data_IF_131193219348
#
_entry.id   IF_131193219348
#
_cell.length_a   1.000
_cell.length_b   1.000
_cell.length_c   1.000
_cell.angle_alpha   90.00
_cell.angle_beta   90.00
_cell.angle_gamma   90.00
#
_symmetry.space_group_name_H-M   'P 1'
#
loop_
_entity.id
_entity.type
_entity.pdbx_description
1 polymer ?
#
# COMPACT_ATOMS: atom_id res chain seq x y z
N UNK A 1 -9.43 9.93 2.29
CA UNK A 1 -7.75 10.04 1.53
C UNK A 1 -8.01 10.55 0.26
N UNK A 2 -9.63 11.01 -0.19
CA UNK A 2 -9.78 11.42 -1.94
C UNK A 2 -9.99 12.44 -1.64
N UNK A 3 -10.07 13.22 -0.36
CA UNK A 3 -10.31 14.75 -1.05
C UNK A 3 -8.71 15.10 -1.54
N UNK A 4 -8.82 16.08 -2.55
CA UNK A 4 -7.71 16.21 -3.05
C UNK A 4 -6.66 17.42 -2.18
N UNK A 5 -7.07 18.19 -1.91
CA UNK A 5 -7.20 19.16 -0.93
C UNK A 5 -6.31 18.45 0.16
N UNK A 6 -6.89 17.54 0.95
CA UNK A 6 -6.73 16.82 2.11
C UNK A 6 -5.14 15.86 1.74
N UNK A 7 -5.34 15.36 0.74
CA UNK A 7 -4.44 14.26 0.00
C UNK A 7 -3.32 15.26 -0.33
N UNK A 8 -3.06 16.36 -0.68
CA UNK A 8 -1.55 17.17 -0.66
C UNK A 8 -1.19 17.68 0.07
N UNK A 9 -2.05 17.90 1.43
CA UNK A 9 -1.48 18.05 2.77
C UNK A 9 -0.58 16.82 3.62
N UNK A 10 -0.96 15.76 2.99
CA UNK A 10 -0.31 13.93 2.99
C UNK A 10 0.67 14.08 2.39
N UNK A 11 0.71 14.19 0.98
CA UNK A 11 2.05 14.56 0.04
C UNK A 11 3.32 15.61 0.17
N UNK A 12 3.17 16.53 0.96
CA UNK A 12 3.49 17.91 1.44
C UNK A 12 4.39 17.35 2.98
N UNK A 13 3.42 16.87 3.56
CA UNK A 13 3.86 16.05 5.32
C UNK A 13 4.53 14.91 5.13
N UNK A 14 4.38 13.91 4.02
CA UNK A 14 5.21 12.83 4.24
C UNK A 14 6.68 13.12 3.34
N UNK A 15 6.87 13.94 2.18
CA UNK A 15 7.61 14.37 1.83
C UNK A 15 8.93 14.90 2.81
N UNK A 16 8.75 15.95 3.54
CA UNK A 16 8.83 16.34 4.58
C UNK A 16 9.42 14.99 5.81
N UNK A 17 8.86 14.25 5.74
CA UNK A 17 8.99 13.27 6.70
C UNK A 17 10.16 12.28 6.40
N UNK A 18 10.39 11.75 4.69
CA UNK A 18 11.22 11.33 4.20
C UNK A 18 12.53 12.09 3.91
N UNK A 19 12.68 13.40 4.28
CA UNK A 19 13.66 14.41 4.40
C UNK A 19 14.31 13.93 6.59
N UNK A 20 13.34 13.13 7.30
CA UNK A 20 14.15 13.31 8.51
C UNK A 20 16.25 12.29 8.62
N UNK A 21 16.28 12.55 9.16
CA UNK A 21 17.72 12.08 9.21
C UNK A 21 18.29 11.12 10.52
N UNK A 22 17.93 10.24 10.83
CA UNK A 22 18.35 9.70 12.29
C UNK A 22 19.92 9.42 12.11
N UNK A 23 20.81 10.07 12.60
CA UNK A 23 22.29 9.38 12.55
C UNK A 23 22.23 7.90 13.39
N UNK A 24 21.67 8.18 14.26
CA UNK A 24 21.83 6.55 15.79
C UNK A 24 21.18 5.40 14.91
N UNK A 25 20.91 5.67 13.50
CA UNK A 25 20.30 4.29 13.23
C UNK A 25 21.32 4.17 11.38
N UNK A 26 22.11 4.61 11.19
CA UNK A 26 23.23 4.51 10.25
C UNK A 26 24.03 3.70 10.20
N UNK A 27 24.28 2.93 10.11
CA UNK A 27 25.71 2.29 9.87
C UNK A 27 26.73 2.47 9.34
N UNK A 28 27.78 3.11 9.71
CA UNK A 28 29.11 3.09 8.96
C UNK A 28 30.41 2.12 8.54
N UNK A 29 30.11 1.56 7.35
CA UNK A 29 30.57 0.68 6.84
C UNK A 29 32.12 0.97 5.94
N UNK A 30 32.96 0.90 5.88
CA UNK A 30 34.08 1.66 5.48
C UNK A 30 34.22 2.97 4.99
N UNK A 31 33.90 4.27 5.79
CA UNK A 31 33.50 5.53 5.81
C UNK A 31 31.84 5.88 5.07
N UNK A 32 31.16 4.60 4.42
CA UNK A 32 29.93 4.97 4.09
C UNK A 32 28.63 4.70 4.93
N UNK A 33 27.68 5.85 5.12
CA UNK A 33 26.84 5.80 5.79
C UNK A 33 26.20 4.70 5.16
N UNK A 34 25.25 3.90 5.91
CA UNK A 34 24.22 2.65 5.36
C UNK A 34 22.86 3.31 6.09
N UNK A 35 22.39 3.08 5.42
CA UNK A 35 20.25 2.93 5.84
C UNK A 35 19.83 1.65 5.68
N UNK A 36 19.56 0.62 6.66
CA UNK A 36 19.29 0.01 6.67
C UNK A 36 17.66 -1.05 6.84
N UNK A 37 16.99 -1.02 5.83
CA UNK A 37 15.68 -1.77 5.90
C UNK A 37 14.92 -2.51 6.64
N UNK A 38 14.34 -2.77 6.99
CA UNK A 38 13.57 -3.92 7.53
C UNK A 38 12.88 -4.82 6.89
N UNK A 39 11.99 -4.07 5.63
CA UNK A 39 11.15 -4.64 4.93
C UNK A 39 11.38 -5.88 4.87
N UNK A 40 12.14 -6.23 3.82
CA UNK A 40 12.64 -7.89 3.29
C UNK A 40 12.70 -8.80 4.62
N UNK A 41 13.61 -8.72 5.72
CA UNK A 41 14.03 -9.08 6.80
C UNK A 41 12.67 -9.44 7.53
N UNK A 42 11.87 -8.57 8.09
CA UNK A 42 10.45 -8.72 8.25
C UNK A 42 9.57 -9.92 7.42
N UNK A 43 9.45 -9.65 5.88
CA UNK A 43 8.78 -10.68 5.14
C UNK A 43 9.38 -11.68 5.83
N UNK A 44 10.67 -12.20 5.30
CA UNK A 44 11.09 -13.49 5.28
C UNK A 44 10.94 -14.08 7.28
N UNK A 45 11.21 -13.26 7.98
CA UNK A 45 10.85 -13.70 9.25
C UNK A 45 9.22 -13.78 9.96
N UNK A 46 8.32 -13.52 9.03
CA UNK A 46 6.94 -13.31 9.02
C UNK A 46 6.02 -14.74 7.95
N UNK A 47 6.50 -14.74 7.22
CA UNK A 47 6.81 -16.34 6.42
C UNK A 47 7.29 -17.31 7.01
N UNK A 48 8.50 -17.58 7.91
CA UNK A 48 9.02 -18.33 9.07
C UNK A 48 7.75 -18.62 9.93
N UNK A 49 7.22 -17.50 10.54
CA UNK A 49 6.46 -17.89 11.58
C UNK A 49 5.08 -18.07 11.31
N UNK A 50 4.33 -18.31 10.10
CA UNK A 50 3.07 -18.53 9.81
C UNK A 50 2.91 -20.09 10.25
N UNK A 51 1.89 -20.18 10.94
CA UNK A 51 1.23 -21.89 11.47
C UNK A 51 1.78 -22.61 10.30
N UNK A 52 1.77 -24.06 10.63
CA UNK A 52 1.60 -25.37 9.95
C UNK A 52 -0.29 -25.26 9.97
N UNK A 53 -0.82 -24.91 11.10
CA UNK A 53 -2.66 -25.20 11.14
C UNK A 53 -2.62 -23.66 11.98
N UNK A 54 -4.01 -23.84 11.81
CA UNK A 54 -5.00 -22.89 12.85
C UNK A 54 -5.99 -23.75 13.46
N UNK A 55 -5.92 -23.05 14.67
CA UNK A 55 -7.22 -23.92 16.02
C UNK A 55 -8.27 -23.47 15.22
N UNK A 56 -9.03 -22.43 14.04
CA UNK A 56 -10.26 -22.16 13.66
C UNK A 56 -10.45 -23.04 12.39
N UNK A 57 -11.00 -23.95 12.14
CA UNK A 57 -11.65 -24.97 11.07
C UNK A 57 -11.97 -24.12 10.04
N UNK A 58 -12.87 -22.71 10.01
CA UNK A 58 -13.05 -21.74 9.18
C UNK A 58 -11.86 -21.49 8.33
N UNK A 59 -11.09 -20.78 9.51
CA UNK A 59 -9.86 -20.10 9.09
C UNK A 59 -8.63 -21.48 8.85
N UNK A 60 -8.57 -22.26 9.00
CA UNK A 60 -7.47 -23.74 8.22
C UNK A 60 -8.19 -23.80 7.21
N UNK A 61 -9.34 -24.45 6.66
CA UNK A 61 -9.93 -24.59 5.41
C UNK A 61 -9.95 -23.38 4.64
N UNK A 62 -9.79 -21.58 4.76
CA UNK A 62 -9.52 -20.97 3.83
C UNK A 62 -8.06 -20.70 3.69
N UNK A 63 -7.19 -20.93 4.74
CA UNK A 63 -5.79 -21.13 4.25
C UNK A 63 -5.47 -22.22 3.28
N UNK A 64 -5.58 -23.75 3.74
CA UNK A 64 -5.77 -24.74 2.83
C UNK A 64 -5.56 -24.87 1.31
N UNK A 65 -6.96 -24.17 1.19
CA UNK A 65 -7.70 -23.46 -0.23
C UNK A 65 -7.37 -22.54 -0.75
N UNK A 66 -6.35 -21.54 -0.48
CA UNK A 66 -5.58 -20.09 -0.94
C UNK A 66 -4.22 -20.23 -1.38
N UNK A 67 -3.49 -20.93 -0.40
CA UNK A 67 -2.32 -20.65 -0.37
C UNK A 67 -1.09 -21.84 -0.24
N UNK A 68 -0.08 -22.28 -0.70
CA UNK A 68 0.81 -23.13 -0.90
C UNK A 68 2.18 -22.41 -0.63
N UNK A 69 2.32 -22.87 0.57
CA UNK A 69 3.45 -21.91 1.60
C UNK A 69 5.34 -22.32 0.52
N UNK A 70 5.32 -23.04 -0.34
CA UNK A 70 6.54 -23.36 -0.97
C UNK A 70 6.33 -22.78 -1.95
N UNK A 71 5.22 -21.95 -3.07
CA UNK A 71 5.01 -21.17 -3.88
C UNK A 71 4.87 -20.18 -3.44
N UNK A 72 4.52 -19.35 -2.23
CA UNK A 72 4.84 -18.11 -1.45
C UNK A 72 6.18 -17.91 -0.82
N UNK A 73 6.61 -18.74 -0.67
CA UNK A 73 8.05 -17.88 -0.37
C UNK A 73 8.92 -17.93 -1.55
N UNK A 74 8.70 -19.04 -3.00
CA UNK A 74 9.44 -18.53 -4.11
C UNK A 74 8.74 -16.95 -4.49
N UNK A 75 7.72 -17.01 -4.61
CA UNK A 75 7.09 -15.45 -4.92
C UNK A 75 7.57 -14.63 -4.36
N UNK A 76 7.54 -14.58 -2.84
CA UNK A 76 9.08 -13.34 -1.92
C UNK A 76 9.84 -12.98 -2.41
N UNK A 77 10.66 -14.39 -2.85
CA UNK A 77 12.05 -14.58 -3.50
C UNK A 77 11.97 -13.62 -4.56
N UNK A 78 10.87 -14.05 -6.27
CA UNK A 78 11.10 -13.32 -6.83
C UNK A 78 10.70 -11.70 -6.78
N UNK A 79 9.63 -11.18 -6.09
CA UNK A 79 9.06 -9.94 -5.59
C UNK A 79 10.63 -9.52 -5.14
N UNK A 80 11.23 -9.62 -4.19
CA UNK A 80 12.36 -9.66 -3.66
C UNK A 80 13.67 -9.07 -4.64
N UNK A 81 13.83 -10.27 -5.64
CA UNK A 81 14.83 -9.59 -6.94
C UNK A 81 14.36 -8.89 -7.58
N UNK A 82 13.31 -8.62 -7.89
CA UNK A 82 12.69 -7.62 -8.96
C UNK A 82 12.80 -6.18 -8.33
N UNK A 83 12.34 -6.08 -7.13
CA UNK A 83 12.44 -4.58 -6.58
C UNK A 83 14.08 -4.05 -6.17
N UNK A 84 14.76 -5.17 -5.85
CA UNK A 84 16.11 -4.81 -5.52
C UNK A 84 16.91 -3.44 -6.90
N UNK A 85 16.31 -4.46 -7.64
CA UNK A 85 16.74 -4.04 -9.11
C UNK A 85 16.49 -2.58 -9.55
N UNK A 86 15.52 -2.24 -9.08
CA UNK A 86 14.93 -0.16 -9.06
C UNK A 86 16.15 -0.07 -8.53
N UNK A 87 17.09 -0.17 -7.58
CA UNK A 87 17.97 0.97 -6.52
C UNK A 87 16.95 2.42 -5.73
N UNK A 88 15.57 1.54 -5.19
CA UNK A 88 14.56 2.87 -4.71
C UNK A 88 15.21 3.19 -3.44
N UNK A 89 15.45 4.93 -3.47
CA UNK A 89 15.84 5.16 -2.13
C UNK A 89 15.00 5.08 -0.44
N UNK A 90 16.30 4.14 -0.36
CA UNK A 90 16.31 4.27 1.23
C UNK A 90 15.74 5.61 2.42
N UNK A 91 14.37 5.99 2.85
CA UNK A 91 14.45 7.34 3.70
C UNK A 91 14.18 7.21 4.53
N UNK A 92 13.30 7.75 6.14
CA UNK A 92 12.82 7.58 7.01
C UNK A 92 10.97 7.49 6.70
N UNK A 93 10.64 6.34 6.99
CA UNK A 93 9.02 5.88 6.49
C UNK A 93 8.35 5.91 7.88
N UNK A 94 7.17 5.71 7.38
CA UNK A 94 6.23 5.30 8.33
C UNK A 94 5.72 3.86 8.54
N UNK A 95 5.49 3.53 7.22
CA UNK A 95 5.33 2.05 6.49
C UNK A 95 3.72 2.10 7.04
N UNK A 96 3.06 2.46 7.47
CA UNK A 96 1.51 2.00 8.17
C UNK A 96 0.69 3.34 8.13
N UNK A 97 0.58 3.80 6.66
CA UNK A 97 -0.11 4.96 6.43
C UNK A 97 -1.85 4.84 6.32
N UNK A 98 -1.99 3.94 6.93
CA UNK A 98 -4.05 4.06 6.75
C UNK A 98 -4.33 5.29 7.15
N UNK A 99 -5.55 5.71 7.27
CA UNK A 99 -6.59 6.31 7.26
C UNK A 99 -6.66 6.71 8.93
N UNK A 100 -6.82 5.64 9.47
CA UNK A 100 -6.83 5.87 11.39
C UNK A 100 -5.59 6.71 11.52
N UNK A 101 -4.55 6.02 10.61
CA UNK A 101 -3.22 7.04 11.43
C UNK A 101 -2.92 8.50 10.71
N UNK A 102 -3.56 9.22 10.13
CA UNK A 102 -3.34 10.52 9.77
C UNK A 102 -4.64 11.29 10.19
N UNK A 103 -4.37 12.31 10.96
CA UNK A 103 -4.96 13.18 11.61
C UNK A 103 -4.89 15.37 11.02
N UNK A 104 -5.80 14.87 10.58
CA UNK A 104 -6.17 16.32 9.93
C UNK A 104 -6.91 17.45 11.23
N UNK A 105 -6.10 18.58 11.40
CA UNK A 105 -6.71 19.34 11.96
C UNK A 105 -6.66 20.57 10.90
N UNK A 106 -8.11 21.21 10.58
CA UNK A 106 -9.22 22.04 10.02
C UNK A 106 -8.65 23.42 10.16
N UNK A 107 -8.47 23.77 11.79
CA UNK A 107 -7.79 24.87 12.19
C UNK A 107 -6.55 25.25 11.34
N UNK A 108 -5.55 24.85 11.43
CA UNK A 108 -4.20 24.74 10.95
C UNK A 108 -4.42 24.32 9.34
N UNK A 109 -5.02 23.70 8.65
CA UNK A 109 -4.81 23.28 7.74
C UNK A 109 -3.95 22.32 7.17
N UNK A 110 -3.19 21.45 8.25
CA UNK A 110 -2.37 20.54 8.05
C UNK A 110 -2.80 18.89 8.10
N UNK A 111 -1.94 18.36 7.68
CA UNK A 111 -2.09 16.89 7.91
C UNK A 111 -0.92 16.42 9.16
N UNK A 112 -1.39 15.15 10.17
CA UNK A 112 -0.16 14.71 10.95
C UNK A 112 -0.36 13.66 11.09
N UNK A 113 0.81 12.57 11.09
CA UNK A 113 0.56 11.17 11.27
C UNK A 113 1.16 10.98 12.57
N UNK A 114 0.12 9.97 13.27
CA UNK A 114 0.40 8.84 14.55
C UNK A 114 0.35 7.30 14.54
N UNK A 115 1.00 7.03 15.16
CA UNK A 115 1.42 5.56 15.72
C UNK A 115 2.62 5.18 14.59
N UNK A 116 3.80 5.56 14.66
CA UNK A 116 4.86 5.03 14.49
C UNK A 116 5.75 3.64 15.06
N UNK A 117 4.62 2.80 15.04
CA UNK A 117 4.83 1.29 15.66
C UNK A 117 5.99 0.72 14.43
N UNK A 118 5.41 0.72 13.23
CA UNK A 118 6.54 0.16 12.03
C UNK A 118 7.63 1.51 11.44
N UNK A 119 7.79 2.44 11.90
CA UNK A 119 8.69 3.38 11.78
C UNK A 119 10.07 3.20 11.82
N UNK A 120 10.63 3.30 10.85
CA UNK A 120 11.71 2.90 10.29
C UNK A 120 12.59 3.84 9.32
N UNK A 121 14.17 2.83 9.14
CA UNK A 121 14.25 3.31 6.95
C UNK A 121 13.69 2.12 6.50
N UNK A 122 12.79 2.87 5.21
CA UNK A 122 12.41 1.72 4.40
C UNK A 122 12.63 2.30 3.09
N UNK A 123 12.15 1.37 2.32
CA UNK A 123 11.83 2.13 0.42
C UNK A 123 10.77 3.12 0.62
N UNK A 124 11.63 4.37 0.45
CA UNK A 124 10.47 5.55 -0.10
C UNK A 124 8.92 5.00 -0.85
N UNK A 125 8.99 4.52 -2.25
CA UNK A 125 8.25 3.85 -2.87
C UNK A 125 7.06 2.98 -2.13
N UNK A 126 7.87 2.35 -0.95
CA UNK A 126 6.48 1.43 -0.21
C UNK A 126 5.61 2.35 0.39
N UNK A 127 6.04 3.59 1.18
CA UNK A 127 5.36 4.21 2.19
C UNK A 127 4.36 4.66 1.43
N UNK A 128 4.87 5.11 -0.04
CA UNK A 128 3.69 5.81 -0.78
C UNK A 128 2.75 4.92 -1.29
N UNK A 129 3.54 3.38 -1.52
CA UNK A 129 2.16 2.68 -2.25
C UNK A 129 1.56 2.21 -1.50
N UNK A 130 1.65 1.96 0.13
CA UNK A 130 1.26 1.49 0.85
C UNK A 130 0.19 2.28 1.46
N UNK A 131 0.50 3.78 1.46
CA UNK A 131 -0.82 4.99 1.38
C UNK A 131 -1.56 4.56 0.05
N UNK A 132 -1.22 4.66 -1.06
CA UNK A 132 -2.04 4.44 -1.97
C UNK A 132 -3.28 3.15 -1.80
N UNK A 133 -2.29 1.95 -1.73
CA UNK A 133 -3.27 0.81 -1.07
C UNK A 133 -4.43 0.96 -0.40
N UNK A 134 -4.08 1.86 1.07
CA UNK A 134 -5.30 2.20 2.12
C UNK A 134 -6.62 3.17 1.24
N UNK A 135 -6.10 3.65 0.04
CA UNK A 135 -7.42 4.17 -0.80
C UNK A 135 -8.22 3.12 -0.83
N UNK A 136 -7.90 1.99 -0.76
CA UNK A 136 -9.34 0.25 -0.80
C UNK A 136 -10.03 -0.01 0.51
N UNK A 137 -9.15 0.32 1.68
CA UNK A 137 -9.73 0.46 3.07
C UNK A 137 -10.77 1.29 3.12
N UNK A 138 -11.55 1.91 2.44
CA UNK A 138 -12.09 3.09 3.00
C UNK A 138 -13.50 3.16 3.10
N UNK A 139 -14.17 1.64 3.20
CA UNK A 139 -15.42 0.98 3.97
C UNK A 139 -15.74 0.95 5.20
N UNK A 140 -15.25 1.93 5.87
CA UNK A 140 -15.77 1.39 7.45
C UNK A 140 -16.92 2.28 7.33
N UNK A 141 -17.88 1.28 6.97
CA UNK A 141 -19.64 1.31 6.50
C UNK A 141 -19.87 1.15 8.79
N UNK A 142 -19.54 2.08 9.00
CA UNK A 142 -20.10 2.54 10.28
C UNK A 142 -22.30 1.93 10.03
N UNK A 143 -22.27 0.97 9.89
CA UNK A 143 -23.81 0.05 9.78
C UNK A 143 -24.04 0.16 11.49
N UNK A 144 -24.38 1.65 11.82
CA UNK A 144 -25.20 1.82 12.69
C UNK A 144 -26.68 1.49 12.12
N UNK A 145 -26.99 -0.29 12.42
CA UNK A 145 -27.88 -0.61 12.12
C UNK A 145 -28.54 -0.20 13.53
N UNK A 146 -29.67 0.86 12.89
CA UNK A 146 -30.63 1.51 13.57
C UNK A 146 -32.05 0.41 13.16
N UNK A 147 -31.28 -0.78 13.99
CA UNK A 147 -32.89 -2.13 14.58
C UNK A 147 -33.71 -0.91 15.38
N UNK A 148 -34.74 -0.41 15.17
CA UNK A 148 -35.77 -0.20 16.04
C UNK A 148 -35.56 -0.42 17.99
N UNK A 149 -34.98 0.55 18.48
CA UNK A 149 -35.34 0.33 20.10
C UNK A 149 -35.81 -0.64 20.48
N UNK A 150 -35.64 -1.61 21.81
CA UNK A 150 -35.65 -1.52 22.64
C UNK A 150 -35.37 -0.83 23.85
N UNK A 151 -35.18 -0.02 24.44
CA UNK A 151 -34.75 0.51 25.80
C UNK A 151 -33.23 0.58 26.61
N UNK A 152 -32.58 -0.13 26.00
CA UNK A 152 -31.12 0.09 26.73
C UNK A 152 -30.26 0.09 25.10
N UNK A 153 -29.40 1.10 25.50
CA UNK A 153 -27.93 1.24 25.07
C UNK A 153 -27.27 0.78 25.40
N UNK A 154 -26.83 -0.97 25.50
CA UNK A 154 -25.97 -1.59 25.19
C UNK A 154 -25.11 -2.00 24.87
N UNK A 155 -25.38 -2.37 23.37
CA UNK A 155 -25.12 -3.14 22.46
C UNK A 155 -24.81 -2.22 21.08
N UNK A 156 -23.89 -1.43 21.40
CA UNK A 156 -23.24 -1.02 19.76
C UNK A 156 -22.22 -1.77 19.73
N UNK A 157 -22.38 -3.16 19.02
CA UNK A 157 -21.53 -4.02 18.54
C UNK A 157 -20.83 -3.12 17.43
N UNK A 158 -19.86 -2.34 17.35
CA UNK A 158 -18.62 -1.83 16.52
C UNK A 158 -18.37 -3.19 15.79
N UNK A 159 -19.11 -4.02 15.08
CA UNK A 159 -17.98 -4.95 13.92
C UNK A 159 -17.73 -4.34 13.27
N UNK A 160 -16.21 -4.38 13.30
CA UNK A 160 -15.10 -4.10 12.86
C UNK A 160 -15.46 -5.51 11.78
N UNK A 161 -16.27 -5.36 10.88
CA UNK A 161 -16.85 -6.38 10.20
C UNK A 161 -16.28 -6.02 8.81
N UNK A 162 -15.22 -6.39 8.32
CA UNK A 162 -14.88 -6.31 7.18
C UNK A 162 -14.35 -5.08 6.41
N UNK A 163 -13.27 -5.10 6.56
CA UNK A 163 -12.63 -4.28 5.39
C UNK A 163 -12.92 -4.65 4.51
N UNK A 164 -14.22 -4.66 3.57
CA UNK A 164 -14.11 -4.54 2.15
C UNK A 164 -13.14 -3.79 1.35
N UNK A 165 -12.06 -3.86 1.38
CA UNK A 165 -11.09 -3.13 0.53
C UNK A 165 -11.93 -3.23 -1.10
N UNK A 166 -12.22 -2.28 -1.04
CA UNK A 166 -12.63 -1.82 -2.84
C UNK A 166 -11.23 -1.18 -3.52
N UNK A 167 -10.56 -2.37 -4.08
CA UNK A 167 -9.86 -2.09 -4.97
C UNK A 167 -9.92 -0.94 -6.20
N UNK A 168 -10.94 -1.17 -6.49
CA UNK A 168 -11.27 -0.26 -7.66
C UNK A 168 -11.24 1.64 -7.44
N UNK A 169 -10.65 1.41 -5.93
CA UNK A 169 -10.70 3.35 -5.15
C UNK A 169 -9.23 3.48 -5.17
N UNK A 170 -8.63 2.61 -5.84
CA UNK A 170 -6.47 2.81 -5.88
C UNK A 170 -6.79 3.82 -6.59
N UNK A 171 -6.26 5.11 -6.30
CA UNK A 171 -5.79 6.39 -7.32
C UNK A 171 -5.18 5.62 -8.57
N UNK A 172 -5.69 6.43 -9.83
CA UNK A 172 -5.49 6.63 -11.32
C UNK A 172 -4.04 6.98 -11.22
N UNK A 173 -3.33 7.25 -12.39
CA UNK A 173 -2.60 7.26 -12.95
C UNK A 173 -2.31 9.07 -12.78
N UNK A 174 -3.31 9.98 -12.84
CA UNK A 174 -3.57 11.36 -12.94
C UNK A 174 -3.41 12.04 -11.38
N UNK A 175 -4.44 10.87 -10.78
CA UNK A 175 -4.20 11.27 -8.96
C UNK A 175 -3.14 11.73 -8.66
N UNK A 176 -2.36 10.08 -8.89
CA UNK A 176 -0.77 9.74 -8.25
C UNK A 176 0.12 10.78 -9.11
N UNK A 177 -0.19 11.56 -9.99
CA UNK A 177 0.84 12.49 -10.76
C UNK A 177 0.55 14.15 -10.08
N UNK A 178 -0.59 14.08 -9.95
CA UNK A 178 -1.01 15.29 -8.84
C UNK A 178 -0.48 15.06 -7.42
N UNK A 179 -0.62 14.11 -6.83
CA UNK A 179 0.23 13.92 -5.60
C UNK A 179 1.47 13.97 -5.50
N UNK A 180 2.02 13.36 -6.71
CA UNK A 180 3.69 13.42 -6.87
C UNK A 180 4.45 14.71 -6.93
N UNK A 181 3.31 15.88 -7.60
CA UNK A 181 3.69 17.12 -7.75
C UNK A 181 3.90 17.89 -6.39
N UNK A 182 2.88 17.55 -5.65
CA UNK A 182 3.30 18.20 -4.26
C UNK A 182 4.04 17.80 -3.27
N UNK A 183 4.46 16.56 -3.38
CA UNK A 183 5.66 15.54 -2.65
C UNK A 183 7.16 16.28 -2.89
N UNK A 184 7.43 16.03 -4.56
CA UNK A 184 8.56 16.40 -4.86
C UNK A 184 8.82 17.63 -4.67
N UNK A 185 7.47 18.83 -4.67
CA UNK A 185 7.54 20.54 -4.85
C UNK A 185 8.21 20.50 -3.28
N UNK A 186 7.75 20.03 -2.21
CA UNK A 186 8.32 19.52 -1.16
C UNK A 186 9.47 19.69 -0.66
N UNK A 187 9.43 18.60 -1.26
CA UNK A 187 11.20 17.37 -1.17
C UNK A 187 12.58 18.41 -1.56
N UNK A 188 11.92 19.08 -2.46
CA UNK A 188 13.11 19.91 -3.21
C UNK A 188 12.37 21.69 -3.74
N UNK A 189 12.16 22.20 -2.78
CA UNK A 189 12.01 23.62 -2.92
C UNK A 189 12.74 23.98 -4.41
N UNK A 190 12.06 25.21 -4.80
CA UNK A 190 12.74 26.02 -5.95
C UNK A 190 12.92 24.80 -7.46
N UNK A 191 13.03 24.04 -7.06
CA UNK A 191 13.44 22.95 -7.87
C UNK A 191 12.10 22.25 -8.53
N UNK A 192 11.71 22.55 -9.58
CA UNK A 192 10.54 21.89 -10.55
C UNK A 192 10.49 20.88 -10.53
N UNK A 193 9.72 19.61 -10.43
CA UNK A 193 10.22 17.88 -10.55
C UNK A 193 10.48 17.77 -12.32
N UNK A 194 11.15 16.99 -12.86
CA UNK A 194 11.20 16.60 -13.89
C UNK A 194 10.37 15.76 -14.27
N UNK A 195 10.24 15.76 -16.39
CA UNK A 195 9.59 14.50 -15.81
C UNK A 195 10.08 13.14 -15.76
N UNK A 196 11.56 13.12 -15.84
CA UNK A 196 12.32 11.66 -15.26
C UNK A 196 12.01 11.24 -14.02
N UNK A 197 11.65 12.39 -12.92
CA UNK A 197 11.85 12.50 -11.29
C UNK A 197 9.95 11.34 -11.40
N UNK A 198 9.04 11.94 -11.91
CA UNK A 198 7.93 11.99 -12.10
C UNK A 198 7.81 10.19 -12.40
N UNK A 199 8.09 10.21 -13.40
CA UNK A 199 8.49 8.32 -14.13
C UNK A 199 9.28 7.49 -12.90
N UNK A 200 10.30 8.07 -12.65
CA UNK A 200 10.88 6.93 -11.57
C UNK A 200 10.05 6.58 -10.40
N UNK A 201 9.74 7.78 -9.57
CA UNK A 201 8.93 7.55 -8.26
C UNK A 201 6.95 6.82 -8.70
N UNK A 202 6.88 7.21 -10.30
CA UNK A 202 5.83 6.00 -10.17
C UNK A 202 6.09 4.75 -10.73
N UNK A 203 7.29 4.53 -11.27
CA UNK A 203 7.78 2.72 -11.02
C UNK A 203 8.05 2.80 -9.79
N UNK A 204 8.53 3.18 -8.69
CA UNK A 204 8.93 2.64 -7.50
C UNK A 204 7.30 2.54 -7.20
N UNK A 205 6.43 3.31 -6.90
CA UNK A 205 5.28 3.33 -6.38
C UNK A 205 4.61 2.32 -6.76
N UNK A 206 4.19 1.91 -7.55
CA UNK A 206 3.54 0.81 -8.46
C UNK A 206 4.29 -0.47 -8.21
N UNK A 207 5.36 -0.75 -8.27
CA UNK A 207 6.05 -1.53 -7.72
C UNK A 207 6.27 -2.32 -6.21
N UNK A 208 6.37 -0.88 -5.39
CA UNK A 208 6.27 -1.21 -4.21
C UNK A 208 5.11 -1.24 -3.72
N UNK A 209 4.00 -0.80 -3.97
CA UNK A 209 2.68 -1.45 -3.86
C UNK A 209 2.07 -2.74 -4.05
N UNK A 210 3.27 -3.63 -4.71
CA UNK A 210 2.81 -5.11 -4.65
C UNK A 210 3.84 -5.70 -3.47
N UNK A 211 4.61 -4.93 -3.05
CA UNK A 211 5.77 -5.87 -1.96
C UNK A 211 4.30 -5.42 -0.06
N UNK A 212 3.87 -3.98 -0.67
CA UNK A 212 2.82 -3.69 0.81
C UNK A 212 2.01 -4.86 0.34
N UNK A 213 1.05 -5.17 -0.58
CA UNK A 213 -0.23 -6.44 -0.26
C UNK A 213 0.53 -7.13 -0.08
N UNK A 214 2.04 -8.12 -0.24
CA UNK A 214 2.60 -9.46 0.26
C UNK A 214 2.82 -8.99 1.88
N UNK A 215 3.54 -7.76 2.29
CA UNK A 215 3.73 -7.43 3.64
C UNK A 215 2.43 -7.68 4.56
N UNK A 216 1.06 -7.40 4.19
CA UNK A 216 0.07 -7.01 5.00
C UNK A 216 -0.58 -8.37 4.56
N UNK A 217 -0.01 -8.90 3.69
CA UNK A 217 -0.85 -10.53 3.73
C UNK A 217 0.04 -11.77 4.57
N UNK A 218 1.09 -11.40 4.71
CA UNK A 218 1.90 -12.26 5.88
C UNK A 218 1.65 -11.96 7.32
N UNK A 219 1.45 -10.71 7.42
CA UNK A 219 1.24 -10.28 8.76
C UNK A 219 -0.14 -10.89 8.82
N UNK A 220 -1.12 -10.81 8.06
CA UNK A 220 -2.57 -11.30 8.49
C UNK A 220 -2.90 -12.80 8.95
N UNK A 221 -1.55 -13.59 7.85
CA UNK A 221 -1.56 -14.82 8.06
C UNK A 221 -1.28 -15.38 9.59
N UNK A 222 -0.03 -14.60 9.95
CA UNK A 222 0.80 -14.40 11.44
C UNK A 222 -0.68 -14.12 12.40
N UNK A 223 -0.60 -12.82 12.37
CA UNK A 223 -1.95 -12.52 13.13
C UNK A 223 -2.92 -13.34 13.09
N UNK A 224 -4.07 -14.00 12.49
CA UNK A 224 -4.82 -15.27 12.47
C UNK A 224 -4.50 -16.58 13.33
N UNK A 225 -3.51 -16.24 13.53
CA UNK A 225 -3.12 -17.46 14.85
C UNK A 225 -3.00 -16.83 16.11
N UNK A 226 -2.27 -15.62 16.21
CA UNK A 226 -2.06 -14.97 17.28
C UNK A 226 -2.55 -13.25 17.89
N UNK A 227 -3.73 -13.03 17.37
CA UNK A 227 -4.39 -12.01 17.55
C UNK A 227 -5.82 -12.08 18.41
N UNK A 228 -6.15 -11.28 19.18
CA UNK A 228 -7.37 -11.63 20.01
C UNK A 228 -8.19 -10.90 19.70
N UNK A 229 -8.34 -9.77 18.62
CA UNK A 229 -9.11 -9.08 17.99
C UNK A 229 -9.81 -9.80 17.06
N UNK A 230 -11.44 -9.81 17.55
CA UNK A 230 -12.59 -9.48 16.58
C UNK A 230 -12.25 -9.78 14.93
N UNK A 231 -11.20 -10.09 13.91
CA UNK A 231 -11.05 -9.41 12.44
C UNK A 231 -11.06 -11.13 11.96
N UNK A 232 -11.57 -10.66 10.86
CA UNK A 232 -11.11 -11.96 10.26
C UNK A 232 -9.78 -11.82 8.66
N UNK A 233 -8.47 -11.83 9.75
CA UNK A 233 -7.78 -11.74 9.08
C UNK A 233 -6.89 -12.93 8.08
N UNK A 234 -7.65 -13.80 7.96
CA UNK A 234 -7.30 -14.95 6.45
C UNK A 234 -8.04 -14.41 5.41
N UNK A 235 -8.97 -14.25 5.65
CA UNK A 235 -10.12 -13.77 4.39
C UNK A 235 -9.30 -12.40 4.38
N UNK A 236 -8.96 -11.37 4.66
CA UNK A 236 -7.66 -10.21 4.70
C UNK A 236 -6.92 -10.74 3.66
N UNK A 237 -5.97 -12.05 4.37
CA UNK A 237 -4.40 -12.12 4.05
C UNK A 237 -5.17 -12.58 2.33
N UNK A 238 -6.18 -13.05 1.86
CA UNK A 238 -6.61 -13.81 0.21
C UNK A 238 -7.12 -12.66 -0.46
N UNK A 239 -7.31 -11.75 0.48
CA UNK A 239 -7.72 -10.17 -0.45
C UNK A 239 -6.43 -9.74 -0.96
N UNK A 240 -5.40 -9.13 0.40
CA UNK A 240 -4.44 -8.79 -0.68
C UNK A 240 -3.44 -9.58 -1.34
N UNK A 241 -3.41 -10.91 -1.08
CA UNK A 241 -2.27 -11.57 -2.01
C UNK A 241 -3.34 -11.51 -3.49
N UNK A 242 -4.75 -12.01 -3.84
CA UNK A 242 -5.24 -11.50 -5.47
C UNK A 242 -4.90 -10.58 -5.59
N UNK A 243 -5.08 -9.28 -4.75
CA UNK A 243 -4.99 -8.22 -5.36
C UNK A 243 -3.55 -7.70 -5.65
N UNK A 244 -2.20 -8.46 -5.53
CA UNK A 244 -1.13 -8.80 -5.43
C UNK A 244 -0.90 -9.45 -6.95
N UNK A 245 -1.69 -10.20 -6.83
CA UNK A 245 -1.21 -11.35 -8.33
C UNK A 245 -2.47 -10.79 -9.52
N UNK A 246 -2.97 -9.69 -8.87
CA UNK A 246 -3.70 -9.29 -10.43
C UNK A 246 -2.66 -7.59 -10.83
N UNK A 247 -2.57 -6.95 -9.88
CA UNK A 247 -1.44 -5.71 -10.32
C UNK A 247 -0.03 -6.28 -10.88
N UNK A 248 0.56 -7.30 -10.02
CA UNK A 248 1.37 -8.03 -10.99
C UNK A 248 1.39 -8.09 -11.89
N UNK A 249 0.67 -9.00 -12.65
CA UNK A 249 0.36 -9.41 -13.81
C UNK A 249 0.36 -7.97 -14.73
N UNK A 250 -0.46 -6.81 -14.30
CA UNK A 250 -0.51 -5.61 -15.04
C UNK A 250 1.16 -4.57 -15.09
N UNK A 251 2.02 -4.67 -13.95
CA UNK A 251 3.14 -4.19 -13.73
C UNK A 251 4.35 -4.55 -14.26
N UNK A 252 4.40 -5.56 -13.28
CA UNK A 252 5.38 -6.97 -14.10
C UNK A 252 5.39 -7.70 -15.09
N UNK A 253 5.61 -6.79 -16.11
CA UNK A 253 6.26 -7.37 -17.81
C UNK A 253 6.52 -9.03 -17.66
N UNK A 254 6.06 -9.74 -17.81
CA UNK A 254 6.31 -11.43 -17.91
C UNK A 254 7.48 -11.21 -19.32
N UNK A 255 8.61 -11.41 -19.00
CA UNK A 255 9.82 -11.38 -20.51
C UNK A 255 9.71 -13.11 -20.84
N UNK A 256 8.71 -13.64 -20.45
CA UNK A 256 8.66 -15.26 -21.36
C UNK A 256 7.68 -15.28 -22.03
N UNK A 257 6.79 -14.07 -22.32
CA UNK A 257 5.28 -14.44 -22.89
C UNK A 257 5.51 -13.17 -24.52
N UNK A 258 6.45 -12.19 -24.07
CA UNK A 258 6.65 -11.24 -25.33
C UNK A 258 4.97 -10.04 -25.79
N UNK A 259 4.43 -10.71 -24.50
CA UNK A 259 2.62 -9.70 -24.68
C UNK A 259 3.06 -8.71 -23.98
N UNK A 260 3.45 -7.41 -24.28
CA UNK A 260 3.22 -6.33 -24.01
C UNK A 260 1.83 -5.98 -24.32
N UNK A 261 0.77 -5.42 -23.36
CA UNK A 261 -0.19 -4.93 -23.68
C UNK A 261 -0.10 -3.15 -23.45
N UNK A 262 0.51 -2.45 -24.66
CA UNK A 262 0.78 -1.10 -25.19
C UNK A 262 -0.57 -1.00 -24.83
N UNK A 263 -0.77 0.24 -23.75
CA UNK A 263 -2.50 1.15 -23.10
C UNK A 263 -1.85 2.30 -23.71
N UNK A 264 -1.11 2.23 -24.48
CA UNK A 264 -1.73 3.89 -25.58
C UNK A 264 -1.78 3.51 -26.91
N UNK A 265 -3.12 3.87 -27.84
CA UNK A 265 -3.21 4.72 -28.54
C UNK A 265 -4.40 5.11 -28.76
N UNK A 266 -4.26 6.88 -28.71
CA UNK A 266 -5.33 7.43 -28.98
C UNK A 266 -5.96 7.43 -30.37
N UNK A 267 -7.28 7.81 -30.68
CA UNK A 267 -7.65 8.65 -32.09
C UNK A 267 -8.70 7.45 -32.86
N UNK A 268 -10.08 7.87 -32.56
CA UNK A 268 -10.79 8.19 -33.43
C UNK A 268 -12.15 8.97 -33.07
N UNK A 269 -12.09 10.04 -33.28
CA UNK A 269 -12.98 11.33 -33.19
C UNK A 269 -13.84 10.58 -34.14
N UNK A 270 -14.78 10.04 -34.78
CA UNK A 270 -15.52 9.91 -36.12
C UNK A 270 -16.44 11.36 -35.92
N UNK A 271 -16.39 11.81 -36.80
CA UNK A 271 -16.58 12.79 -36.95
C UNK A 271 -17.86 12.67 -38.80
N UNK A 272 -18.74 12.21 -39.20
CA UNK A 272 -18.85 12.36 -40.09
C UNK A 272 -20.22 13.04 -40.20
N UNK A 273 -20.14 14.40 -40.66
CA UNK A 273 -21.06 15.03 -41.83
C UNK A 273 -21.27 14.48 -43.25
N UNK A 274 -22.34 14.41 -43.43
CA UNK A 274 -23.06 14.03 -44.53
C UNK A 274 -24.25 14.29 -44.96
N UNK A 275 -24.91 15.12 -45.63
CA UNK A 275 -25.70 15.93 -45.98
C UNK A 275 -25.72 15.53 -47.69
N UNK A 276 -27.01 15.75 -48.14
CA UNK A 276 -27.60 15.40 -50.12
C UNK A 276 -27.12 14.14 -50.39
N UNK A 277 -28.19 13.48 -50.89
CA UNK A 277 -29.46 13.52 -51.43
C UNK A 277 -30.87 13.03 -51.20
#
# INVERSE_FOLDING_TARGET
MRNPHKSSLVAKKLARWHQITLQEYESEENGVTKKITKLWSTMWKWIDQVPSSYNNVNTQATFEKNFEMSALRKELKYLQTELDKLHAPIVFTHNDLLYGNIVYNEEKDEASFIDYEYGCYGYRGFDIGNFFNEFAGMQTNLIVSQRKVPSKVTDIRISWLGFECDYSNYPDKDFQYNWFNHYLRTASPGHPPTAQAFAELYNEVEHFSLASHFYWGLWAMVQASLSDIDFDYMSYAVLRFAEYEKRKRMIMIDHSTGKGHSIVTDGDMGSTNGGFE
#
